data_IF_458136697978
#
_entry.id   IF_458136697978
#
_cell.length_a   1.000
_cell.length_b   1.000
_cell.length_c   1.000
_cell.angle_alpha   90.00
_cell.angle_beta   90.00
_cell.angle_gamma   90.00
#
_symmetry.space_group_name_H-M   'P 1'
#
loop_
_entity.id
_entity.type
_entity.pdbx_description
1 polymer ?
#
# COMPACT_ATOMS: atom_id res chain seq x y z
N UNK A 1 70.01 -85.04 95.35
CA UNK A 1 69.15 -84.74 94.46
C UNK A 1 67.95 -84.92 94.86
N UNK A 2 67.50 -85.20 96.27
CA UNK A 2 67.47 -83.80 97.18
C UNK A 2 67.86 -82.88 96.34
N UNK A 3 67.20 -81.48 96.08
CA UNK A 3 67.63 -79.88 96.37
C UNK A 3 66.84 -78.95 95.63
N UNK A 4 65.68 -79.63 94.72
CA UNK A 4 64.67 -79.34 94.26
C UNK A 4 63.35 -80.22 94.34
N UNK A 5 62.77 -79.38 95.33
CA UNK A 5 61.21 -80.11 95.88
C UNK A 5 60.37 -80.46 94.71
N UNK A 6 60.64 -81.01 93.18
CA UNK A 6 60.21 -81.11 92.20
C UNK A 6 59.83 -82.78 92.30
N UNK A 7 58.67 -83.40 92.46
CA UNK A 7 57.85 -84.42 91.98
C UNK A 7 58.01 -84.65 90.54
N UNK A 8 58.92 -85.40 89.61
CA UNK A 8 58.47 -85.33 87.91
C UNK A 8 57.03 -85.36 87.70
N UNK A 9 56.36 -86.54 88.56
CA UNK A 9 55.05 -87.13 88.41
C UNK A 9 54.31 -85.96 88.11
N UNK A 10 54.29 -84.99 89.33
CA UNK A 10 53.59 -84.01 89.42
C UNK A 10 53.85 -82.99 88.41
N UNK A 11 55.16 -82.71 87.73
CA UNK A 11 55.26 -81.59 86.81
C UNK A 11 54.92 -82.14 85.72
N UNK A 12 54.73 -83.25 85.23
CA UNK A 12 53.66 -83.63 84.51
C UNK A 12 53.16 -83.44 84.05
N UNK A 13 52.05 -83.94 85.43
CA UNK A 13 50.60 -83.56 85.35
C UNK A 13 50.11 -81.82 85.60
N UNK A 14 51.23 -80.87 85.93
CA UNK A 14 50.77 -79.89 86.11
C UNK A 14 51.44 -79.08 85.03
N UNK A 15 52.56 -80.21 83.29
CA UNK A 15 52.81 -79.64 82.24
C UNK A 15 51.47 -79.85 81.26
N UNK A 16 50.94 -80.53 81.58
CA UNK A 16 49.71 -81.27 80.95
C UNK A 16 48.32 -80.32 81.12
N UNK A 17 48.15 -80.30 82.51
CA UNK A 17 47.13 -79.38 82.97
C UNK A 17 47.28 -77.95 82.30
N UNK A 18 48.43 -77.65 82.36
CA UNK A 18 48.96 -76.25 81.60
C UNK A 18 48.60 -75.81 80.75
N UNK A 19 48.87 -76.86 79.48
CA UNK A 19 48.90 -77.55 77.87
C UNK A 19 47.06 -77.08 77.74
N UNK A 20 46.42 -78.13 78.44
CA UNK A 20 44.95 -77.89 78.20
C UNK A 20 44.01 -77.08 78.66
N UNK A 21 44.60 -75.89 79.45
CA UNK A 21 44.36 -74.60 80.02
C UNK A 21 44.86 -73.66 78.87
N UNK A 22 46.12 -73.82 78.31
CA UNK A 22 46.38 -73.43 77.45
C UNK A 22 46.01 -73.00 75.81
N UNK A 23 45.03 -74.08 75.59
CA UNK A 23 44.58 -74.88 74.33
C UNK A 23 43.60 -74.28 74.34
N UNK A 24 42.77 -74.60 75.64
CA UNK A 24 41.35 -73.59 75.94
C UNK A 24 41.54 -71.94 75.81
N UNK A 25 42.35 -71.73 76.62
CA UNK A 25 42.59 -70.01 76.61
C UNK A 25 42.56 -69.54 74.85
N UNK A 26 43.60 -70.20 74.77
CA UNK A 26 43.27 -69.83 73.33
C UNK A 26 42.48 -70.08 72.28
N UNK A 27 41.56 -70.93 72.21
CA UNK A 27 40.97 -71.34 71.68
C UNK A 27 39.57 -70.46 72.02
N UNK A 28 39.35 -70.44 73.61
CA UNK A 28 37.97 -69.58 73.98
C UNK A 28 38.08 -68.13 74.20
N UNK A 29 39.19 -67.32 74.51
CA UNK A 29 39.75 -66.11 74.71
C UNK A 29 40.45 -65.14 73.67
N UNK A 30 41.57 -66.04 73.50
CA UNK A 30 42.30 -65.47 72.38
C UNK A 30 41.81 -65.11 71.06
N UNK A 31 40.91 -66.11 70.38
CA UNK A 31 40.59 -65.93 69.43
C UNK A 31 39.55 -64.90 69.15
N UNK A 32 37.95 -64.90 70.74
CA UNK A 32 37.34 -63.90 70.27
C UNK A 32 37.71 -62.39 70.32
N UNK A 33 38.85 -62.51 71.30
CA UNK A 33 39.04 -61.20 71.35
C UNK A 33 39.93 -60.50 70.70
N UNK A 34 40.47 -61.21 69.77
CA UNK A 34 41.58 -60.75 68.43
C UNK A 34 40.44 -60.67 67.47
N UNK A 35 39.55 -61.09 66.94
CA UNK A 35 38.40 -61.26 65.93
C UNK A 35 37.59 -59.94 66.47
N UNK A 36 37.42 -59.60 67.82
CA UNK A 36 36.38 -58.10 68.02
C UNK A 36 37.72 -57.30 67.31
N UNK A 37 38.82 -57.22 67.60
CA UNK A 37 39.67 -56.16 67.65
C UNK A 37 39.88 -55.53 66.09
N UNK A 38 39.77 -57.16 65.68
CA UNK A 38 39.89 -56.94 64.09
C UNK A 38 38.85 -56.62 62.98
N UNK A 39 37.27 -56.75 63.30
CA UNK A 39 36.55 -56.17 63.19
C UNK A 39 36.16 -54.96 63.57
N UNK A 40 36.36 -54.29 64.61
CA UNK A 40 36.72 -53.02 64.96
C UNK A 40 37.70 -52.30 63.81
N UNK A 41 38.97 -52.63 63.97
CA UNK A 41 40.06 -52.00 62.70
C UNK A 41 39.26 -52.09 61.44
N UNK A 42 38.82 -52.80 61.01
CA UNK A 42 38.11 -53.18 59.54
C UNK A 42 37.18 -52.00 59.23
N UNK A 43 36.10 -52.34 60.29
CA UNK A 43 34.89 -50.86 60.05
C UNK A 43 35.44 -50.04 60.52
N UNK A 44 36.30 -49.26 61.18
CA UNK A 44 36.94 -48.22 61.40
C UNK A 44 37.81 -47.62 59.85
N UNK A 45 38.34 -48.13 59.63
CA UNK A 45 38.85 -48.62 58.10
C UNK A 45 37.94 -48.65 56.73
N UNK A 46 36.87 -49.14 57.09
CA UNK A 46 35.92 -48.95 56.07
C UNK A 46 35.14 -47.80 56.42
N UNK A 47 34.84 -47.41 57.38
CA UNK A 47 33.85 -45.85 57.59
C UNK A 47 34.93 -44.53 57.35
N UNK A 48 36.17 -44.56 57.32
CA UNK A 48 37.34 -44.07 56.54
C UNK A 48 37.53 -43.48 55.47
N UNK A 49 37.59 -45.02 54.72
CA UNK A 49 37.39 -44.65 53.16
C UNK A 49 36.18 -44.60 52.63
N UNK A 50 35.13 -45.04 53.27
CA UNK A 50 33.51 -44.63 52.67
C UNK A 50 33.47 -43.05 52.82
N UNK A 51 33.56 -42.16 53.85
CA UNK A 51 34.20 -40.99 54.32
C UNK A 51 34.75 -40.30 53.29
N UNK A 52 36.16 -40.83 53.11
CA UNK A 52 36.86 -40.41 51.96
C UNK A 52 36.35 -40.01 50.70
N UNK A 53 35.70 -41.35 49.99
CA UNK A 53 35.21 -41.42 48.66
C UNK A 53 33.78 -40.17 48.97
N UNK A 54 32.97 -40.32 49.73
CA UNK A 54 32.15 -39.15 49.87
C UNK A 54 32.52 -38.08 49.77
N UNK A 55 33.41 -37.32 50.77
CA UNK A 55 34.29 -36.52 50.64
C UNK A 55 34.55 -36.03 48.55
N UNK A 56 35.50 -36.78 48.44
CA UNK A 56 36.08 -36.83 47.08
C UNK A 56 34.68 -36.81 45.85
N UNK A 57 33.71 -37.29 45.91
CA UNK A 57 32.38 -37.12 45.42
C UNK A 57 31.74 -36.18 44.97
N UNK A 58 31.74 -35.79 46.74
CA UNK A 58 31.09 -34.53 47.05
C UNK A 58 31.50 -32.93 45.83
N UNK A 59 33.17 -33.21 46.09
CA UNK A 59 34.19 -32.30 45.87
C UNK A 59 34.05 -31.90 44.44
N UNK A 60 33.69 -33.48 43.49
CA UNK A 60 33.79 -33.51 42.12
C UNK A 60 32.36 -33.08 41.76
N UNK A 61 31.20 -33.39 42.39
CA UNK A 61 29.79 -32.85 42.09
C UNK A 61 29.40 -31.32 41.95
N UNK A 62 30.64 -31.03 43.40
CA UNK A 62 30.76 -29.61 43.33
C UNK A 62 31.10 -28.76 42.34
N UNK A 63 32.44 -29.07 41.65
CA UNK A 63 33.02 -28.83 40.67
C UNK A 63 32.28 -28.98 39.33
N UNK A 64 31.14 -29.87 39.37
CA UNK A 64 30.59 -30.14 37.99
C UNK A 64 29.60 -29.56 38.12
N UNK A 65 28.96 -29.22 39.32
CA UNK A 65 28.06 -27.72 39.34
C UNK A 65 28.25 -26.80 38.92
N UNK A 66 29.19 -26.43 39.64
CA UNK A 66 30.16 -24.76 38.78
C UNK A 66 30.14 -24.59 37.59
N UNK A 67 30.93 -26.01 36.71
CA UNK A 67 30.78 -26.30 34.83
C UNK A 67 29.32 -26.06 34.50
N UNK A 68 28.54 -26.75 35.15
CA UNK A 68 27.37 -27.02 34.32
C UNK A 68 26.42 -25.20 34.51
N UNK A 69 26.79 -25.04 35.72
CA UNK A 69 26.17 -23.04 35.94
C UNK A 69 27.05 -21.92 34.81
N UNK A 70 28.31 -22.31 35.19
CA UNK A 70 29.00 -21.41 34.05
C UNK A 70 28.56 -21.84 32.97
N UNK A 71 28.29 -22.72 31.81
CA UNK A 71 28.14 -23.02 30.69
C UNK A 71 25.98 -22.60 30.65
N UNK A 72 25.68 -22.82 31.52
CA UNK A 72 23.88 -22.48 31.59
C UNK A 72 24.33 -20.50 31.58
N UNK A 73 25.23 -20.09 31.94
CA UNK A 73 25.52 -18.88 32.50
C UNK A 73 25.81 -18.50 30.56
N UNK A 74 26.77 -18.81 30.10
CA UNK A 74 27.11 -18.89 28.68
C UNK A 74 26.48 -18.79 28.10
N UNK A 75 25.42 -19.91 27.68
CA UNK A 75 24.02 -19.85 27.08
C UNK A 75 23.03 -18.90 27.04
N UNK A 76 23.02 -18.85 28.54
CA UNK A 76 21.53 -17.64 28.50
C UNK A 76 22.22 -16.33 27.55
N UNK A 77 23.77 -16.12 27.97
CA UNK A 77 24.58 -14.92 27.82
C UNK A 77 23.87 -14.88 26.00
N UNK A 78 24.41 -16.01 25.13
CA UNK A 78 24.72 -16.43 23.79
C UNK A 78 23.08 -16.44 23.38
N UNK A 79 22.29 -16.78 24.16
CA UNK A 79 20.76 -16.74 23.68
C UNK A 79 20.30 -15.15 23.62
N UNK A 80 20.29 -15.03 24.50
CA UNK A 80 20.04 -13.33 24.60
C UNK A 80 20.58 -12.37 23.61
N UNK A 81 22.07 -12.48 23.69
CA UNK A 81 22.67 -11.68 22.58
C UNK A 81 21.87 -11.72 20.92
N UNK A 82 21.90 -13.63 20.40
CA UNK A 82 21.02 -13.91 19.10
C UNK A 82 19.89 -12.86 19.64
N UNK A 83 19.20 -13.06 20.40
CA UNK A 83 17.75 -12.47 20.40
C UNK A 83 18.01 -11.05 20.16
N UNK A 84 18.90 -10.27 20.43
CA UNK A 84 19.21 -9.21 20.62
C UNK A 84 19.57 -8.69 18.84
N UNK A 85 20.24 -9.49 18.29
CA UNK A 85 21.18 -9.52 16.71
C UNK A 85 20.17 -9.69 16.21
N UNK A 86 19.54 -10.25 16.51
CA UNK A 86 17.83 -10.62 15.05
C UNK A 86 16.96 -9.67 15.54
N UNK A 87 16.71 -9.19 16.65
CA UNK A 87 15.84 -7.89 16.72
C UNK A 87 16.41 -6.77 16.07
N UNK A 88 17.35 -6.38 16.13
CA UNK A 88 18.24 -5.27 15.61
C UNK A 88 17.57 -5.76 14.25
N UNK A 89 17.73 -6.87 13.28
CA UNK A 89 17.99 -6.98 11.99
C UNK A 89 16.25 -7.16 11.62
N UNK A 90 15.72 -7.69 12.90
CA UNK A 90 14.12 -7.52 12.30
C UNK A 90 13.33 -5.86 12.09
N UNK A 91 14.22 -5.28 12.96
CA UNK A 91 13.80 -3.43 13.07
C UNK A 91 14.50 -2.83 11.89
N UNK A 92 15.72 -3.38 11.85
CA UNK A 92 16.43 -2.51 10.24
C UNK A 92 15.48 -2.72 9.23
N UNK A 93 15.65 -4.08 8.80
CA UNK A 93 14.28 -4.77 7.71
C UNK A 93 12.26 -3.63 7.57
N UNK A 94 11.94 -3.99 9.04
CA UNK A 94 10.39 -3.35 8.91
C UNK A 94 11.01 -1.58 8.46
N UNK A 95 12.12 -0.67 9.33
CA UNK A 95 12.19 0.36 9.04
C UNK A 95 12.57 0.10 7.39
N UNK A 96 13.35 -0.40 7.00
CA UNK A 96 13.56 -0.43 5.26
C UNK A 96 11.99 -0.69 4.63
N UNK A 97 11.72 -1.39 4.52
CA UNK A 97 10.38 -2.00 4.64
C UNK A 97 8.97 -0.67 4.24
N UNK A 98 9.45 -0.17 5.83
CA UNK A 98 8.51 1.35 5.65
C UNK A 98 8.99 2.39 5.10
N UNK A 99 10.04 2.66 5.01
CA UNK A 99 10.62 3.85 4.29
C UNK A 99 10.70 3.45 2.46
N UNK A 100 10.64 2.30 2.57
CA UNK A 100 10.05 2.09 0.71
C UNK A 100 8.76 2.27 0.00
N UNK A 101 7.39 1.42 1.28
CA UNK A 101 6.27 2.00 1.39
C UNK A 101 6.11 3.26 1.04
N UNK A 102 6.32 4.24 2.07
CA UNK A 102 6.34 5.90 2.49
C UNK A 102 7.03 5.93 0.44
N UNK A 103 8.26 5.63 0.28
CA UNK A 103 8.41 6.64 -1.05
C UNK A 103 7.24 6.06 -2.09
N UNK A 104 7.11 4.21 -2.05
CA UNK A 104 5.99 4.34 -2.86
C UNK A 104 4.87 4.74 -2.78
N UNK A 105 4.25 5.31 -1.90
CA UNK A 105 3.21 6.20 -1.26
C UNK A 105 2.95 7.50 -1.62
N UNK A 106 4.25 7.98 -1.53
CA UNK A 106 4.88 9.66 -1.71
C UNK A 106 5.13 9.35 -3.43
N UNK A 107 5.29 8.44 -4.27
CA UNK A 107 5.17 8.73 -5.68
C UNK A 107 3.66 8.60 -6.04
N UNK A 108 2.79 7.90 -5.83
CA UNK A 108 1.99 7.35 -6.11
C UNK A 108 1.09 8.97 -5.69
N UNK A 109 0.85 9.64 -4.83
CA UNK A 109 0.73 10.59 -4.19
C UNK A 109 0.85 11.67 -5.00
N UNK A 110 2.19 11.79 -5.93
CA UNK A 110 2.16 12.97 -6.79
C UNK A 110 1.98 12.80 -7.85
N UNK A 111 2.01 11.57 -8.26
CA UNK A 111 1.06 10.90 -9.63
C UNK A 111 -0.28 11.22 -9.82
N UNK A 112 -1.09 11.11 -8.51
CA UNK A 112 -2.43 11.70 -8.67
C UNK A 112 -2.46 12.70 -8.23
N UNK A 113 -1.61 13.55 -7.77
CA UNK A 113 -1.64 15.26 -7.66
C UNK A 113 -1.56 15.50 -9.19
N UNK A 114 -0.87 15.22 -9.77
CA UNK A 114 -0.06 15.79 -11.50
C UNK A 114 -1.47 15.60 -12.04
N UNK A 115 -2.32 14.35 -11.96
CA UNK A 115 -3.49 13.90 -12.83
C UNK A 115 -4.29 15.14 -12.31
N UNK A 116 -4.85 15.49 -10.80
CA UNK A 116 -5.36 16.28 -10.81
C UNK A 116 -5.62 17.49 -10.83
N UNK A 117 -4.03 18.43 -10.84
CA UNK A 117 -3.78 19.05 -11.66
C UNK A 117 -3.79 19.17 -13.05
N UNK A 118 -3.69 18.35 -14.10
CA UNK A 118 -3.89 18.45 -14.98
C UNK A 118 -5.67 18.67 -15.39
N UNK A 119 -6.20 17.77 -14.58
CA UNK A 119 -8.15 17.95 -15.08
C UNK A 119 -8.25 19.63 -14.29
N UNK A 120 -8.00 19.87 -13.31
CA UNK A 120 -7.73 21.34 -13.08
C UNK A 120 -7.32 22.06 -13.99
N UNK A 121 -6.69 22.26 -14.81
CA UNK A 121 -6.48 22.77 -15.63
C UNK A 121 -6.87 22.58 -17.41
N UNK A 122 -7.10 21.76 -16.92
CA UNK A 122 -8.71 21.27 -18.42
C UNK A 122 -10.32 21.79 -18.38
N UNK A 123 -10.24 22.36 -16.72
CA UNK A 123 -11.41 22.92 -16.38
C UNK A 123 -11.17 24.45 -16.64
N UNK A 124 -9.89 24.81 -15.61
CA UNK A 124 -9.70 26.61 -15.94
C UNK A 124 -9.59 26.41 -17.57
N UNK A 125 -9.39 25.62 -19.01
CA UNK A 125 -9.43 25.87 -20.20
C UNK A 125 -10.68 26.42 -20.49
N UNK A 126 -11.50 25.48 -20.10
CA UNK A 126 -12.71 25.02 -20.80
C UNK A 126 -14.02 26.64 -20.32
N UNK A 127 -13.24 26.95 -19.04
CA UNK A 127 -14.09 28.18 -18.68
C UNK A 127 -13.30 29.44 -19.15
N UNK A 128 -12.26 29.47 -19.42
CA UNK A 128 -11.73 30.51 -19.97
C UNK A 128 -11.84 30.89 -21.61
N UNK A 129 -12.53 29.39 -22.02
CA UNK A 129 -12.88 29.60 -23.68
C UNK A 129 -14.45 30.05 -23.39
N UNK A 130 -14.78 29.60 -22.21
CA UNK A 130 -16.38 30.16 -22.12
C UNK A 130 -16.46 31.80 -21.95
N UNK A 131 -15.43 32.43 -21.72
CA UNK A 131 -15.36 33.61 -20.73
C UNK A 131 -14.95 34.54 -22.39
N UNK A 132 -14.07 33.78 -23.24
CA UNK A 132 -13.86 34.21 -24.34
C UNK A 132 -14.84 34.89 -24.89
N UNK A 133 -15.49 33.19 -25.71
CA UNK A 133 -16.52 33.62 -26.28
C UNK A 133 -17.74 34.55 -25.89
N UNK A 134 -18.06 34.28 -24.53
CA UNK A 134 -18.98 35.61 -23.81
C UNK A 134 -18.68 36.65 -24.14
N UNK A 135 -16.95 37.18 -23.76
CA UNK A 135 -16.54 38.39 -24.45
C UNK A 135 -16.54 38.90 -25.88
N UNK A 136 -16.38 37.81 -27.11
CA UNK A 136 -16.57 37.88 -28.06
C UNK A 136 -17.95 38.22 -28.64
N UNK A 137 -18.75 37.45 -27.94
CA UNK A 137 -20.47 37.41 -28.59
C UNK A 137 -20.79 38.92 -28.01
N UNK A 138 -20.30 39.64 -26.66
CA UNK A 138 -20.57 40.91 -26.29
C UNK A 138 -19.97 42.12 -27.29
N UNK A 139 -18.68 41.61 -27.50
CA UNK A 139 -17.98 43.02 -28.20
C UNK A 139 -18.74 42.96 -29.83
N UNK A 140 -19.39 41.53 -30.54
CA UNK A 140 -19.77 41.38 -31.84
C UNK A 140 -21.32 41.93 -31.81
N UNK A 141 -22.04 41.52 -30.11
CA UNK A 141 -23.21 42.74 -30.31
C UNK A 141 -23.04 43.75 -30.50
N UNK A 142 -22.03 44.94 -29.69
CA UNK A 142 -21.81 45.84 -29.50
C UNK A 142 -20.97 46.19 -30.96
N UNK A 143 -20.82 45.96 -31.84
CA UNK A 143 -20.02 46.38 -33.37
C UNK A 143 -20.73 45.93 -34.53
N UNK A 144 -22.30 45.18 -33.72
CA UNK A 144 -23.20 45.11 -34.96
C UNK A 144 -24.21 45.60 -35.53
N UNK A 145 -23.54 46.64 -36.84
CA UNK A 145 -24.01 47.92 -37.51
C UNK A 145 -24.27 47.40 -39.05
N UNK A 146 -25.23 48.08 -39.53
CA UNK A 146 -26.21 47.82 -40.49
C UNK A 146 -25.46 47.81 -41.55
N UNK A 147 -24.46 48.27 -41.99
CA UNK A 147 -23.46 47.74 -42.93
C UNK A 147 -22.54 46.50 -42.86
N UNK A 148 -22.59 46.37 -41.55
CA UNK A 148 -21.66 44.87 -40.84
C UNK A 148 -22.90 43.25 -41.15
N UNK A 149 -24.41 44.11 -41.10
CA UNK A 149 -25.30 42.77 -41.13
C UNK A 149 -25.51 42.44 -43.08
N UNK A 150 -25.48 43.74 -43.37
CA UNK A 150 -25.30 43.75 -44.99
C UNK A 150 -24.38 42.56 -45.71
N UNK A 151 -22.95 42.72 -44.73
CA UNK A 151 -22.06 42.09 -45.19
C UNK A 151 -22.12 40.40 -44.75
N UNK A 152 -22.32 40.18 -43.82
CA UNK A 152 -23.07 38.70 -43.24
C UNK A 152 -24.07 37.83 -44.16
N UNK A 153 -25.06 38.99 -44.49
CA UNK A 153 -26.03 38.25 -45.33
C UNK A 153 -25.69 38.31 -46.83
N UNK A 154 -24.55 38.89 -47.28
CA UNK A 154 -23.75 38.54 -48.78
C UNK A 154 -23.14 37.11 -48.65
N UNK A 155 -22.41 37.12 -47.39
CA UNK A 155 -21.73 36.10 -47.03
C UNK A 155 -22.45 35.17 -47.03
N UNK A 156 -23.87 34.92 -46.64
CA UNK A 156 -24.55 33.76 -45.87
C UNK A 156 -24.95 33.17 -47.62
N UNK A 157 -25.31 34.45 -48.48
CA UNK A 157 -26.04 33.94 -50.26
C UNK A 157 -25.02 33.31 -50.56
N UNK A 158 -23.55 33.81 -50.78
CA UNK A 158 -22.24 33.44 -51.65
C UNK A 158 -21.76 32.49 -51.12
N UNK A 159 -21.86 32.01 -49.75
CA UNK A 159 -21.37 30.61 -48.71
C UNK A 159 -22.34 29.51 -49.57
N UNK A 160 -23.70 29.51 -49.64
CA UNK A 160 -24.87 28.84 -50.12
C UNK A 160 -24.57 28.66 -51.49
N UNK A 161 -23.97 29.47 -52.60
CA UNK A 161 -23.58 29.29 -53.84
C UNK A 161 -22.42 28.58 -53.81
N UNK A 162 -21.53 28.72 -52.85
CA UNK A 162 -19.61 28.03 -52.85
C UNK A 162 -19.92 26.47 -52.17
N UNK A 163 -21.11 26.36 -51.62
CA UNK A 163 -21.42 24.95 -51.22
C UNK A 163 -20.77 24.73 -49.25
N UNK A 164 -20.70 25.64 -49.06
CA UNK A 164 -19.95 25.68 -47.17
C UNK A 164 -20.96 25.93 -45.96
N UNK A 165 -22.17 25.92 -46.46
CA UNK A 165 -24.06 25.58 -45.78
C UNK A 165 -23.93 24.03 -46.31
N UNK A 166 -23.96 23.62 -44.49
CA UNK A 166 -24.37 22.18 -45.03
C UNK A 166 -25.53 22.07 -44.85
N UNK A 167 -26.23 22.07 -46.28
CA UNK A 167 -27.46 21.27 -46.35
C UNK A 167 -27.10 19.83 -45.80
N UNK A 168 -27.98 19.56 -44.73
CA UNK A 168 -28.33 18.48 -44.47
C UNK A 168 -29.46 17.73 -45.55
N UNK A 169 -28.54 17.00 -45.95
CA UNK A 169 -29.28 15.95 -47.00
C UNK A 169 -29.89 16.47 -48.55
N UNK A 170 -29.02 16.88 -49.42
CA UNK A 170 -29.52 16.52 -50.54
C UNK A 170 -31.19 16.27 -51.10
N UNK A 171 -32.10 17.20 -50.73
CA UNK A 171 -33.06 17.29 -51.14
C UNK A 171 -33.43 18.94 -51.69
N UNK A 172 -34.37 19.39 -52.83
CA UNK A 172 -34.52 20.21 -53.22
C UNK A 172 -35.48 20.81 -52.08
N UNK A 173 -35.34 22.30 -51.93
CA UNK A 173 -36.25 23.11 -51.04
C UNK A 173 -37.96 23.08 -51.21
N UNK A 174 -38.36 22.32 -51.67
CA UNK A 174 -40.27 22.71 -51.84
C UNK A 174 -40.98 22.40 -50.65
N UNK A 175 -41.25 24.01 -49.78
CA UNK A 175 -42.22 24.13 -49.03
C UNK A 175 -42.86 25.24 -49.30
N UNK A 176 -44.35 24.77 -49.25
CA UNK A 176 -45.36 26.54 -49.30
C UNK A 176 -45.01 27.59 -48.34
N UNK A 177 -44.77 27.55 -47.56
CA UNK A 177 -43.85 28.71 -46.50
C UNK A 177 -42.28 28.70 -46.12
N UNK A 178 -41.73 30.01 -45.98
CA UNK A 178 -40.28 30.03 -45.25
C UNK A 178 -40.45 31.46 -44.54
N UNK A 179 -40.26 31.39 -43.07
CA UNK A 179 -39.49 31.68 -42.15
C UNK A 179 -38.47 32.40 -42.23
N UNK A 180 -37.89 33.93 -42.24
CA UNK A 180 -36.84 34.37 -42.49
C UNK A 180 -36.86 34.63 -41.28
N UNK A 181 -35.63 34.82 -40.43
CA UNK A 181 -35.87 34.63 -39.12
C UNK A 181 -33.92 36.01 -39.30
N UNK A 182 -34.25 37.59 -38.97
CA UNK A 182 -33.07 38.24 -39.21
C UNK A 182 -33.30 39.11 -38.25
N UNK A 183 -31.60 39.53 -37.67
CA UNK A 183 -31.35 40.22 -36.21
C UNK A 183 -32.02 41.68 -36.08
N UNK A 184 -31.89 42.51 -37.04
CA UNK A 184 -32.41 43.91 -37.30
C UNK A 184 -33.29 43.56 -38.34
N UNK A 185 -34.48 44.57 -38.34
CA UNK A 185 -35.26 45.22 -39.10
C UNK A 185 -34.62 45.34 -40.89
N UNK A 186 -35.34 44.62 -41.58
CA UNK A 186 -34.97 44.71 -43.01
C UNK A 186 -35.23 45.79 -43.67
N UNK A 187 -34.16 46.52 -44.65
CA UNK A 187 -34.78 47.29 -45.31
C UNK A 187 -35.44 46.83 -46.99
N UNK A 188 -36.03 47.65 -47.14
CA UNK A 188 -36.79 47.43 -48.11
C UNK A 188 -36.29 47.21 -49.89
N UNK A 189 -34.88 47.33 -49.84
CA UNK A 189 -34.20 47.25 -51.00
C UNK A 189 -33.50 45.38 -50.18
N UNK A 190 -32.90 45.25 -48.88
CA UNK A 190 -32.73 44.27 -48.59
C UNK A 190 -33.72 42.55 -48.78
N UNK A 191 -35.33 43.07 -48.17
CA UNK A 191 -35.80 42.50 -48.34
C UNK A 191 -36.44 41.79 -49.72
N UNK A 192 -36.48 42.49 -50.59
CA UNK A 192 -36.14 42.31 -51.93
C UNK A 192 -35.41 41.98 -52.46
N UNK A 193 -33.82 41.87 -51.78
CA UNK A 193 -32.98 40.83 -52.47
C UNK A 193 -33.41 39.38 -51.79
N UNK A 194 -33.94 39.58 -50.82
CA UNK A 194 -34.15 37.80 -49.72
C UNK A 194 -34.86 37.33 -50.33
N UNK A 195 -36.04 38.13 -50.86
CA UNK A 195 -37.27 37.50 -51.51
C UNK A 195 -36.64 36.98 -53.13
N UNK A 196 -36.05 37.90 -54.13
CA UNK A 196 -35.80 36.99 -55.09
C UNK A 196 -34.60 36.06 -55.14
N UNK A 197 -33.83 35.92 -54.03
CA UNK A 197 -32.61 34.85 -53.76
C UNK A 197 -33.48 33.47 -53.41
N UNK A 198 -34.82 33.81 -52.73
CA UNK A 198 -35.58 32.82 -52.09
C UNK A 198 -36.62 32.10 -52.93
N UNK A 199 -37.30 33.03 -54.12
CA UNK A 199 -37.86 32.94 -55.07
C UNK A 199 -36.84 32.12 -56.46
N UNK A 200 -35.72 32.09 -56.19
CA UNK A 200 -34.74 31.48 -57.68
C UNK A 200 -34.36 30.30 -56.76
N UNK A 201 -34.85 30.21 -55.73
CA UNK A 201 -34.12 28.66 -54.92
C UNK A 201 -35.20 27.69 -54.32
N UNK A 202 -36.26 28.33 -54.16
CA UNK A 202 -37.73 27.96 -53.58
C UNK A 202 -39.02 27.74 -54.48
N UNK A 203 -39.13 28.42 -56.00
CA UNK A 203 -40.24 28.67 -56.86
C UNK A 203 -41.12 29.44 -56.57
N UNK A 204 -41.32 30.16 -57.33
CA UNK A 204 -42.32 31.13 -57.53
C UNK A 204 -43.79 31.91 -56.61
N UNK A 205 -44.01 30.60 -55.50
CA UNK A 205 -45.41 30.85 -55.01
C UNK A 205 -44.92 30.31 -53.53
N UNK A 206 -43.81 30.41 -52.98
CA UNK A 206 -43.44 30.50 -51.46
C UNK A 206 -43.94 31.26 -50.57
N UNK A 207 -44.82 31.75 -49.68
CA UNK A 207 -44.99 32.70 -49.02
C UNK A 207 -43.86 32.84 -48.14
N UNK A 208 -43.32 33.78 -47.96
CA UNK A 208 -41.94 34.07 -47.05
C UNK A 208 -42.62 35.00 -46.04
N UNK A 209 -42.15 34.40 -44.59
CA UNK A 209 -42.64 35.28 -43.73
C UNK A 209 -41.20 35.87 -42.71
N UNK A 210 -41.26 37.23 -42.54
CA UNK A 210 -39.93 37.76 -41.53
C UNK A 210 -40.46 37.59 -40.38
N UNK A 211 -39.57 37.36 -39.35
CA UNK A 211 -39.47 37.83 -38.11
C UNK A 211 -38.12 38.36 -37.85
N UNK A 212 -38.26 39.11 -36.62
CA UNK A 212 -37.00 39.73 -36.09
C UNK A 212 -36.47 39.23 -34.82
N UNK A 213 -35.65 38.52 -34.81
CA UNK A 213 -35.07 37.75 -33.49
C UNK A 213 -33.81 38.65 -33.10
N UNK A 214 -33.45 39.42 -32.21
CA UNK A 214 -32.19 40.26 -31.74
C UNK A 214 -31.39 38.95 -31.45
N UNK A 215 -31.95 38.04 -31.04
CA UNK A 215 -30.99 36.43 -30.26
C UNK A 215 -30.21 36.01 -30.94
N UNK A 216 -30.40 36.18 -32.76
CA UNK A 216 -29.66 35.43 -33.65
C UNK A 216 -28.02 36.36 -33.68
N UNK A 217 -27.74 37.25 -33.00
CA UNK A 217 -26.66 38.52 -33.15
C UNK A 217 -26.38 38.68 -34.78
N UNK A 218 -27.01 38.16 -35.74
CA UNK A 218 -26.33 38.79 -37.19
C UNK A 218 -26.66 37.40 -38.00
N UNK A 219 -26.70 37.73 -39.54
CA UNK A 219 -27.01 36.62 -40.28
C UNK A 219 -28.49 36.44 -40.71
N UNK A 220 -28.78 35.31 -41.11
CA UNK A 220 -29.65 35.15 -41.34
C UNK A 220 -30.23 33.19 -40.76
N UNK A 221 -31.61 33.05 -40.57
CA UNK A 221 -31.82 31.64 -40.06
C UNK A 221 -33.21 31.57 -41.42
N UNK A 222 -33.32 30.83 -41.98
CA UNK A 222 -33.93 30.27 -42.88
C UNK A 222 -34.61 28.91 -42.54
N UNK A 223 -35.96 28.87 -42.12
CA UNK A 223 -36.84 27.75 -41.55
C UNK A 223 -38.24 27.55 -43.47
N UNK A 224 -37.84 26.21 -43.64
CA UNK A 224 -39.15 26.05 -44.60
C UNK A 224 -39.51 24.44 -44.29
N UNK A 225 -40.55 24.59 -43.98
CA UNK A 225 -40.91 23.52 -43.17
C UNK A 225 -40.03 22.87 -41.80
N UNK A 226 -40.20 21.26 -42.36
CA UNK A 226 -38.89 21.17 -41.34
C UNK A 226 -37.14 21.17 -40.88
N UNK A 227 -37.19 21.70 -42.14
CA UNK A 227 -35.86 22.07 -42.67
C UNK A 227 -35.28 23.32 -42.13
N UNK A 228 -33.97 23.62 -41.78
CA UNK A 228 -33.49 24.78 -40.84
C UNK A 228 -32.28 24.90 -41.71
N UNK A 229 -31.98 26.26 -42.14
CA UNK A 229 -30.48 26.58 -42.61
C UNK A 229 -29.95 27.56 -41.55
N UNK A 230 -29.52 27.51 -40.56
CA UNK A 230 -28.42 28.52 -39.70
C UNK A 230 -27.43 29.21 -40.16
N UNK A 231 -27.50 30.43 -40.58
CA UNK A 231 -26.06 31.34 -41.29
C UNK A 231 -25.89 32.18 -40.08
N UNK A 232 -26.66 32.06 -38.69
CA UNK A 232 -26.29 33.21 -37.89
C UNK A 232 -24.91 32.96 -37.15
N UNK A 233 -24.98 34.15 -36.59
CA UNK A 233 -23.58 34.25 -35.73
C UNK A 233 -23.81 33.09 -34.38
N UNK A 234 -24.97 33.36 -33.67
CA UNK A 234 -25.39 32.71 -33.19
C UNK A 234 -24.97 30.90 -32.98
N UNK A 235 -25.63 30.30 -34.33
CA UNK A 235 -25.09 29.35 -34.53
C UNK A 235 -23.76 28.89 -34.59
N UNK A 236 -23.05 29.67 -35.11
CA UNK A 236 -21.57 29.28 -35.64
C UNK A 236 -21.21 29.47 -34.13
N UNK A 237 -21.24 30.27 -33.03
CA UNK A 237 -20.89 30.51 -31.72
C UNK A 237 -21.64 29.58 -30.92
N UNK A 238 -22.53 28.55 -30.94
CA UNK A 238 -22.83 27.82 -30.36
C UNK A 238 -21.81 26.28 -30.46
N UNK A 239 -21.06 25.96 -32.27
CA UNK A 239 -20.59 25.10 -32.82
C UNK A 239 -19.75 25.18 -32.27
N UNK A 240 -19.07 26.16 -32.24
CA UNK A 240 -17.43 26.25 -31.85
C UNK A 240 -17.52 26.32 -30.13
N UNK A 241 -18.35 26.33 -29.53
CA UNK A 241 -18.29 26.23 -27.95
C UNK A 241 -18.82 24.42 -27.58
N UNK A 242 -19.31 24.00 -28.66
CA UNK A 242 -19.69 22.62 -28.60
C UNK A 242 -18.02 21.45 -28.96
N UNK A 243 -17.43 22.19 -30.05
CA UNK A 243 -16.18 21.63 -30.48
C UNK A 243 -15.22 22.08 -29.03
N UNK A 244 -15.07 22.57 -28.74
CA UNK A 244 -13.86 23.29 -27.17
C UNK A 244 -14.14 22.20 -25.82
N UNK A 245 -15.79 22.39 -25.90
CA UNK A 245 -16.08 20.85 -24.69
C UNK A 245 -15.39 19.65 -25.10
#
# INVERSE_FOLDING_TARGET
>A
MEALGINLGYLLVQIFNFLIVLVVLRAWVYKPVVGLLQKRRETIAQGLEDARVAAEARANAEQEAETVLAEAQQKANNIVREATDRAEQAAAEVKTEAEKEAEESRKSAIAEGEQLVNQALGEVRNQVAALAIAAAQKVINEALDEKRQQKLIDEFFSGIQGGLVVVLEGEELAGESATVTSALPLSAEEAQRIEKGLHEQLGSEAKVEFRVNPAILGGLVVRVGDKVIDGSVSGKLAALEQSLS
#
